data_IF_880524834484
#
_entry.id   IF_880524834484
#
_cell.length_a   1.000
_cell.length_b   1.000
_cell.length_c   1.000
_cell.angle_alpha   90.00
_cell.angle_beta   90.00
_cell.angle_gamma   90.00
#
_symmetry.space_group_name_H-M   'P 1'
#
loop_
_entity.id
_entity.type
_entity.pdbx_description
1 polymer ?
#
# COMPACT_ATOMS: atom_id res chain seq x y z
N UNK A 1 5.77 -15.90 27.55
CA UNK A 1 5.17 -15.07 26.83
C UNK A 1 6.05 -14.31 26.86
N UNK A 2 6.62 -14.06 25.27
CA UNK A 2 7.59 -13.11 25.16
C UNK A 2 6.38 -11.26 24.73
N UNK A 3 5.96 -11.25 25.58
CA UNK A 3 5.28 -9.90 25.42
C UNK A 3 5.60 -9.35 24.01
N UNK A 4 4.80 -9.30 23.10
CA UNK A 4 5.24 -8.19 21.99
C UNK A 4 5.30 -6.53 22.85
N UNK A 5 6.78 -6.03 22.59
CA UNK A 5 7.03 -4.67 23.50
C UNK A 5 6.90 -3.85 21.95
N UNK A 6 5.82 -3.18 21.91
CA UNK A 6 5.56 -1.71 20.84
C UNK A 6 6.76 -1.32 20.67
N UNK A 7 8.04 -1.64 21.40
CA UNK A 7 9.13 -0.66 21.20
C UNK A 7 10.33 -1.94 20.53
N UNK A 8 10.03 -3.24 20.35
CA UNK A 8 10.77 -4.27 19.59
C UNK A 8 10.30 -3.93 17.73
N UNK A 9 9.36 -2.99 17.15
CA UNK A 9 9.68 -2.90 16.08
C UNK A 9 10.86 -1.87 15.50
N UNK A 10 11.73 -2.31 14.77
CA UNK A 10 12.95 -1.88 14.17
C UNK A 10 12.95 -0.27 14.44
N UNK A 11 11.52 0.30 13.48
CA UNK A 11 11.46 1.53 13.19
C UNK A 11 11.06 2.30 14.26
N UNK A 12 10.77 2.13 14.99
CA UNK A 12 9.78 2.38 16.40
C UNK A 12 10.20 3.87 16.91
N UNK A 13 11.44 4.04 17.29
CA UNK A 13 12.13 5.25 17.87
C UNK A 13 12.12 6.12 16.62
N UNK A 14 12.56 6.08 15.15
CA UNK A 14 12.09 6.93 13.96
C UNK A 14 10.73 7.14 13.81
N UNK A 15 9.41 6.03 13.79
CA UNK A 15 8.53 6.73 13.67
C UNK A 15 7.71 7.67 15.08
N UNK A 16 8.30 7.42 16.05
CA UNK A 16 7.96 8.16 17.51
C UNK A 16 8.61 9.45 17.42
N UNK A 17 9.29 10.00 16.91
CA UNK A 17 10.37 10.84 16.73
C UNK A 17 10.14 11.70 16.09
N UNK A 18 9.78 11.36 14.55
CA UNK A 18 8.89 11.41 13.31
C UNK A 18 7.74 12.23 13.22
N UNK A 19 7.04 11.47 14.52
CA UNK A 19 5.75 11.84 14.66
C UNK A 19 5.27 13.16 15.77
N UNK A 20 6.53 13.17 16.47
CA UNK A 20 6.65 14.38 17.76
C UNK A 20 7.09 15.70 16.75
N UNK A 21 7.89 15.42 16.07
CA UNK A 21 8.22 16.87 15.22
C UNK A 21 7.12 17.12 14.00
N UNK A 22 5.60 16.32 14.00
CA UNK A 22 5.21 16.54 12.86
C UNK A 22 5.49 16.12 11.66
N UNK A 23 6.09 14.98 11.50
CA UNK A 23 6.93 14.59 10.18
C UNK A 23 7.13 13.39 10.19
N UNK A 24 5.58 12.59 10.00
CA UNK A 24 5.46 11.12 10.37
C UNK A 24 6.28 10.70 9.48
N UNK A 25 7.15 9.61 9.48
CA UNK A 25 7.70 9.48 8.72
C UNK A 25 7.16 8.17 7.83
N UNK A 26 5.99 7.74 7.34
CA UNK A 26 5.31 7.33 6.30
C UNK A 26 5.42 8.79 5.10
N UNK A 27 4.96 10.04 5.88
CA UNK A 27 5.17 11.18 4.83
C UNK A 27 5.98 11.26 4.57
N UNK A 28 7.34 11.19 5.03
CA UNK A 28 8.70 11.59 4.14
C UNK A 28 8.73 10.44 3.01
N UNK A 29 8.64 8.97 3.54
CA UNK A 29 8.99 8.06 2.55
C UNK A 29 7.44 8.65 1.05
N UNK A 30 6.33 9.17 1.37
CA UNK A 30 5.70 9.73 0.17
C UNK A 30 6.59 10.90 -0.24
N UNK A 31 7.18 11.97 0.23
CA UNK A 31 7.97 12.57 -0.27
C UNK A 31 9.37 12.10 -0.86
N UNK A 32 10.11 11.25 -0.35
CA UNK A 32 10.82 10.52 -1.55
C UNK A 32 10.46 9.88 -2.80
N UNK A 33 9.38 8.91 -2.15
CA UNK A 33 8.65 8.45 -3.63
C UNK A 33 8.23 9.58 -4.62
N UNK A 34 8.03 10.43 -4.41
CA UNK A 34 7.47 11.82 -5.50
C UNK A 34 9.04 12.48 -6.02
N UNK A 35 9.78 12.79 -5.50
CA UNK A 35 10.90 13.00 -5.89
C UNK A 35 11.80 11.88 -6.36
N UNK A 36 11.48 10.55 -6.29
CA UNK A 36 12.67 9.47 -6.92
C UNK A 36 11.57 9.43 -8.48
N UNK A 37 9.80 9.81 -8.66
CA UNK A 37 9.65 9.46 -9.56
C UNK A 37 9.86 11.03 -10.39
N UNK A 38 9.74 11.80 -9.95
CA UNK A 38 10.02 13.16 -10.72
C UNK A 38 11.90 13.33 -11.55
N UNK A 39 12.15 12.53 -10.26
CA UNK A 39 13.57 12.62 -11.22
C UNK A 39 13.82 11.54 -12.72
N UNK A 40 12.94 10.17 -12.22
CA UNK A 40 13.01 9.14 -13.26
C UNK A 40 12.05 9.64 -14.71
N UNK A 41 11.11 10.27 -14.24
CA UNK A 41 10.46 11.18 -15.50
C UNK A 41 11.52 12.34 -16.15
N UNK A 42 11.89 12.90 -15.04
CA UNK A 42 13.05 13.93 -16.20
C UNK A 42 14.17 13.23 -16.66
N UNK A 43 15.03 12.36 -16.20
CA UNK A 43 15.65 11.70 -16.51
C UNK A 43 15.64 10.79 -17.91
N UNK A 44 14.22 10.51 -18.05
CA UNK A 44 13.82 9.34 -19.65
C UNK A 44 12.57 10.34 -19.72
N UNK A 45 12.97 11.19 -20.95
CA UNK A 45 11.95 12.18 -22.05
C UNK A 45 11.04 11.49 -22.04
N UNK A 46 11.09 10.22 -22.48
CA UNK A 46 10.19 9.11 -23.56
C UNK A 46 9.62 8.57 -22.49
N UNK A 47 9.71 8.76 -21.26
CA UNK A 47 8.88 7.81 -20.16
C UNK A 47 7.96 8.86 -19.37
N UNK A 48 6.84 9.30 -20.13
CA UNK A 48 6.33 10.23 -18.96
C UNK A 48 5.36 9.92 -18.13
N UNK A 49 5.05 8.34 -17.75
CA UNK A 49 4.48 7.80 -16.90
C UNK A 49 4.83 6.53 -16.06
N UNK A 50 4.81 6.40 -15.21
CA UNK A 50 5.68 4.81 -14.53
C UNK A 50 4.28 4.13 -13.27
N UNK A 51 4.63 2.74 -13.59
CA UNK A 51 3.86 1.70 -12.76
C UNK A 51 4.67 1.70 -11.37
N UNK A 52 4.23 2.03 -10.41
CA UNK A 52 4.30 1.97 -9.22
C UNK A 52 4.06 0.56 -8.53
N UNK A 53 5.02 -0.27 -8.42
CA UNK A 53 4.76 -1.84 -7.55
C UNK A 53 5.86 -1.40 -5.78
N UNK A 54 4.73 -1.45 -4.93
CA UNK A 54 5.38 -1.59 -3.55
C UNK A 54 4.87 -2.82 -2.72
N UNK A 55 5.60 -3.16 -1.78
CA UNK A 55 5.35 -4.89 -0.57
C UNK A 55 5.55 -4.30 0.57
N UNK A 56 4.68 -4.97 0.95
CA UNK A 56 4.25 -4.97 2.56
C UNK A 56 4.18 -3.65 2.90
N UNK A 57 4.92 -2.94 4.08
CA UNK A 57 4.55 -1.72 4.47
C UNK A 57 4.63 -0.36 4.28
N UNK A 58 5.53 -0.81 3.19
CA UNK A 58 5.70 0.69 1.48
C UNK A 58 4.70 0.58 0.85
N UNK A 59 3.06 0.14 1.29
CA UNK A 59 2.05 -0.18 0.41
C UNK A 59 1.41 1.05 0.52
N UNK A 60 1.45 1.67 1.98
CA UNK A 60 0.63 3.08 2.52
C UNK A 60 1.56 3.71 1.58
N UNK A 61 2.42 4.20 2.10
CA UNK A 61 3.28 5.76 1.03
C UNK A 61 2.98 5.19 -0.14
N UNK A 62 2.88 4.48 -0.69
CA UNK A 62 2.72 4.03 -2.14
C UNK A 62 1.60 4.17 -2.37
N UNK A 63 0.67 3.89 -1.75
CA UNK A 63 -0.89 4.40 -2.33
C UNK A 63 -0.99 5.70 -2.07
N UNK A 64 -0.69 6.53 -1.05
CA UNK A 64 -0.59 7.80 -0.78
C UNK A 64 -0.09 8.62 -2.04
N UNK A 65 0.98 8.09 -2.53
CA UNK A 65 2.05 8.86 -3.37
C UNK A 65 1.11 9.11 -4.89
N UNK A 66 0.60 7.10 -4.88
CA UNK A 66 -0.21 6.91 -6.16
C UNK A 66 -1.78 7.81 -6.17
N UNK A 67 -2.46 7.99 -5.15
CA UNK A 67 -3.29 9.17 -5.15
C UNK A 67 -3.12 10.34 -5.84
N UNK A 68 -1.87 10.79 -5.14
CA UNK A 68 -1.89 12.64 -5.21
C UNK A 68 -0.77 12.35 -6.58
N UNK A 69 -0.15 11.59 -7.23
CA UNK A 69 0.31 11.98 -8.35
C UNK A 69 0.06 11.17 -9.85
N UNK A 70 -0.46 11.78 -10.68
CA UNK A 70 -1.08 11.69 -11.42
C UNK A 70 -0.18 10.75 -13.07
N UNK A 71 1.15 11.18 -12.76
CA UNK A 71 2.27 10.41 -13.22
C UNK A 71 2.50 8.84 -13.45
N UNK A 72 1.98 8.54 -11.85
CA UNK A 72 1.68 6.60 -11.91
C UNK A 72 -0.23 6.52 -12.34
N UNK A 73 0.56 5.63 -13.36
CA UNK A 73 -1.08 4.97 -14.32
C UNK A 73 -1.00 3.67 -14.01
N UNK A 74 -0.55 2.98 -13.28
CA UNK A 74 -0.38 1.49 -12.63
C UNK A 74 -0.09 1.28 -11.52
N UNK A 75 -0.91 1.08 -10.39
CA UNK A 75 -0.21 0.44 -8.86
C UNK A 75 -0.53 -0.57 -8.92
N UNK A 76 0.63 -1.47 -8.39
CA UNK A 76 0.66 -3.05 -7.61
C UNK A 76 0.87 -3.04 -6.35
N UNK A 77 0.58 -3.71 -5.95
CA UNK A 77 0.32 -4.04 -4.16
C UNK A 77 0.79 -5.63 -3.77
N UNK A 78 2.18 -5.49 -3.57
CA UNK A 78 2.84 -7.41 -3.29
C UNK A 78 2.72 -7.44 -1.46
N UNK A 79 1.77 -8.65 -1.18
CA UNK A 79 2.08 -9.01 0.42
C UNK A 79 1.44 -7.45 1.32
N UNK A 80 0.24 -7.16 0.81
CA UNK A 80 -0.63 -5.85 1.62
C UNK A 80 -1.22 -6.27 2.54
N UNK A 81 -1.03 -5.72 3.46
CA UNK A 81 -1.81 -5.47 4.68
C UNK A 81 -3.51 -4.97 4.18
N UNK A 82 -4.31 -5.49 4.72
CA UNK A 82 -5.50 -5.22 3.60
C UNK A 82 -6.50 -4.39 4.76
N UNK A 83 -5.72 -4.46 5.99
CA UNK A 83 -6.56 -3.97 7.18
C UNK A 83 -5.66 -3.46 8.59
N UNK A 84 -5.69 -2.30 9.19
CA UNK A 84 -5.25 -2.26 10.06
C UNK A 84 -5.91 -2.07 10.85
N UNK A 85 -6.54 -2.53 11.27
CA UNK A 85 -7.58 -3.33 12.42
C UNK A 85 -7.65 -4.38 12.24
N UNK A 86 -7.26 -4.79 14.11
CA UNK A 86 -6.76 -6.18 14.53
C UNK A 86 -7.28 -6.33 16.06
N UNK A 87 -7.75 -6.82 16.74
CA UNK A 87 -7.68 -7.71 17.98
C UNK A 87 -6.82 -8.51 18.36
N UNK A 88 -5.78 -8.77 17.42
CA UNK A 88 -4.57 -9.30 18.08
C UNK A 88 -3.16 -8.73 17.58
N UNK A 89 -2.12 -8.34 18.67
CA UNK A 89 -1.13 -7.70 18.41
C UNK A 89 -0.24 -7.70 17.00
N UNK A 90 -0.27 -6.73 16.70
CA UNK A 90 0.79 -6.70 15.05
C UNK A 90 1.84 -7.67 15.44
N UNK A 91 2.02 -8.31 14.23
CA UNK A 91 3.46 -9.02 14.30
C UNK A 91 4.35 -7.53 14.75
N UNK A 92 5.69 -8.14 13.84
CA UNK A 92 7.09 -7.40 13.86
C UNK A 92 6.68 -6.35 12.42
N UNK A 93 5.37 -5.64 12.84
CA UNK A 93 5.28 -4.59 11.81
C UNK A 93 6.69 -3.42 11.76
N UNK A 94 6.32 -2.45 10.29
CA UNK A 94 6.99 -1.97 10.40
C UNK A 94 6.16 0.01 10.85
N UNK A 95 5.62 0.32 11.77
CA UNK A 95 5.29 1.06 12.30
C UNK A 95 4.98 2.28 11.93
N UNK A 96 6.61 2.70 11.40
CA UNK A 96 6.87 3.94 10.78
C UNK A 96 5.78 3.89 9.13
N UNK A 97 5.67 2.66 8.88
CA UNK A 97 4.65 3.26 7.47
C UNK A 97 3.10 3.72 7.84
N UNK A 98 2.66 3.72 9.33
CA UNK A 98 1.34 4.31 9.59
C UNK A 98 1.46 5.29 9.67
N UNK A 99 0.48 6.31 8.83
CA UNK A 99 -0.17 7.50 9.40
C UNK A 99 -0.91 7.54 10.77
N UNK A 100 -0.52 9.17 11.58
CA UNK A 100 -1.37 9.14 12.72
C UNK A 100 -2.68 9.78 12.09
N UNK A 101 -3.76 9.54 12.53
CA UNK A 101 -4.83 9.83 12.64
C UNK A 101 -5.68 8.91 10.70
N UNK A 102 -5.34 8.05 10.24
CA UNK A 102 -5.57 7.48 9.32
C UNK A 102 -6.90 6.77 9.11
N UNK A 103 -6.66 6.10 10.23
CA UNK A 103 -7.67 5.39 10.30
C UNK A 103 -9.73 6.41 10.29
N UNK A 104 -9.08 7.41 11.27
CA UNK A 104 -10.09 8.35 11.48
C UNK A 104 -10.52 9.14 10.63
N UNK A 105 -9.33 9.80 9.54
CA UNK A 105 -9.90 11.01 8.77
C UNK A 105 -9.65 10.60 7.69
N UNK A 106 -8.78 9.12 6.97
CA UNK A 106 -8.96 8.74 5.62
C UNK A 106 -9.49 7.42 5.71
N UNK A 107 -9.75 6.36 7.10
CA UNK A 107 -10.14 4.88 6.78
C UNK A 107 -8.72 3.95 6.66
N UNK A 108 -9.61 3.12 6.38
CA UNK A 108 -8.38 1.75 6.42
C UNK A 108 -8.15 1.36 4.74
N UNK A 109 -7.16 0.37 4.89
CA UNK A 109 -6.28 0.46 3.30
C UNK A 109 -7.54 -0.04 2.56
N UNK A 110 -8.52 -0.25 2.36
CA UNK A 110 -9.42 -0.30 1.00
C UNK A 110 -9.67 0.77 0.97
N UNK A 111 -9.89 1.83 1.83
CA UNK A 111 -9.95 3.53 1.25
C UNK A 111 -8.68 4.20 0.90
N UNK A 112 -7.60 4.05 1.35
CA UNK A 112 -6.45 4.09 0.24
C UNK A 112 -6.27 3.67 -0.82
N UNK A 113 -6.57 2.31 -1.22
CA UNK A 113 -6.79 1.55 -2.41
C UNK A 113 -7.50 2.15 -3.18
N UNK A 114 -8.81 2.71 -2.86
CA UNK A 114 -9.77 3.72 -3.85
C UNK A 114 -9.23 5.05 -4.19
N UNK A 115 -8.51 5.54 -3.44
CA UNK A 115 -7.51 6.73 -3.96
C UNK A 115 -6.76 6.35 -5.60
N UNK A 116 -6.59 5.49 -6.07
CA UNK A 116 -6.14 5.06 -7.48
C UNK A 116 -7.28 5.05 -7.90
N UNK A 117 -7.63 4.65 -7.63
CA UNK A 117 -9.50 4.25 -9.06
C UNK A 117 -9.30 5.62 -10.09
N UNK A 118 -9.50 5.20 -11.36
CA UNK A 118 -10.03 3.95 -11.89
C UNK A 118 -8.43 3.10 -12.68
N UNK A 119 -7.52 3.80 -11.78
CA UNK A 119 -6.22 3.31 -12.49
C UNK A 119 -5.94 1.53 -12.62
N UNK A 120 -5.31 1.06 -13.49
CA UNK A 120 -5.09 -0.11 -13.21
C UNK A 120 -4.20 -0.28 -11.55
N UNK A 121 -4.42 -1.34 -10.83
CA UNK A 121 -4.72 -1.55 -9.57
C UNK A 121 -4.33 -3.54 -9.19
N UNK A 122 -3.26 -3.54 -9.17
CA UNK A 122 -3.28 -4.91 -8.33
C UNK A 122 -2.85 -5.43 -7.62
N UNK A 123 -3.54 -6.02 -6.53
CA UNK A 123 -3.04 -7.16 -4.89
C UNK A 123 -2.86 -8.21 -5.24
N UNK A 124 -1.88 -8.45 -5.24
CA UNK A 124 -1.30 -9.33 -5.93
C UNK A 124 -1.05 -9.93 -3.79
N UNK A 125 -1.50 -11.36 -3.15
CA UNK A 125 -1.31 -11.90 -1.76
C UNK A 125 -1.49 -10.99 -0.75
N UNK A 126 -2.94 -11.07 -0.45
CA UNK A 126 -3.37 -10.25 0.67
C UNK A 126 -2.59 -10.64 1.68
N UNK A 127 -2.54 -9.55 3.03
CA UNK A 127 -2.05 -10.14 4.27
C UNK A 127 -2.48 -9.70 5.64
N UNK A 128 -2.90 -10.05 6.93
CA UNK A 128 -3.52 -9.45 7.89
C UNK A 128 -2.28 -8.69 8.68
N UNK A 129 -2.62 -8.22 9.59
CA UNK A 129 -1.50 -7.67 10.39
C UNK A 129 -0.38 -8.46 11.44
N UNK A 130 -0.67 -9.87 11.18
CA UNK A 130 0.34 -10.15 11.81
C UNK A 130 1.15 -10.81 10.49
N UNK A 131 1.10 -10.87 9.73
CA UNK A 131 1.77 -11.13 7.95
C UNK A 131 1.29 -12.55 7.46
N UNK A 132 0.22 -13.19 8.17
CA UNK A 132 -0.58 -14.63 7.26
C UNK A 132 -0.99 -14.09 6.16
N UNK A 133 -1.43 -14.97 5.20
CA UNK A 133 -1.92 -14.75 4.23
C UNK A 133 -3.20 -14.80 4.42
N UNK A 134 -3.79 -14.22 3.37
CA UNK A 134 -5.58 -14.02 3.87
C UNK A 134 -6.14 -15.17 2.68
N UNK A 135 -6.76 -15.48 3.03
CA UNK A 135 -7.89 -16.10 1.85
C UNK A 135 -8.45 -15.64 0.63
N UNK A 136 -8.80 -16.26 -0.26
CA UNK A 136 -9.49 -15.48 -1.37
C UNK A 136 -10.20 -15.02 -0.68
N UNK A 137 -11.61 -15.54 -0.11
CA UNK A 137 -12.54 -14.85 0.43
C UNK A 137 -12.24 -13.85 1.29
N UNK A 138 -11.47 -13.49 2.41
CA UNK A 138 -11.19 -12.30 3.16
C UNK A 138 -10.81 -11.53 1.97
N UNK A 139 -9.65 -11.77 1.51
CA UNK A 139 -9.14 -11.13 0.11
C UNK A 139 -10.41 -9.97 -0.61
N UNK A 140 -11.29 -10.75 -0.94
CA UNK A 140 -12.30 -10.12 -1.48
C UNK A 140 -13.30 -9.16 -0.71
N UNK A 141 -13.44 -9.96 0.41
CA UNK A 141 -14.06 -9.25 1.76
C UNK A 141 -13.47 -8.06 2.27
N UNK A 142 -12.34 -7.88 1.98
CA UNK A 142 -11.57 -6.35 2.45
C UNK A 142 -11.49 -5.44 1.51
N UNK A 143 -11.86 -5.77 0.05
CA UNK A 143 -11.76 -4.95 -0.75
C UNK A 143 -13.29 -4.85 -1.40
N UNK A 144 -14.17 -4.88 -0.66
CA UNK A 144 -15.77 -4.53 -0.80
C UNK A 144 -15.94 -3.32 -1.41
N UNK A 145 -15.43 -2.36 -0.33
CA UNK A 145 -15.50 -1.02 -0.32
C UNK A 145 -14.80 -0.53 -2.23
N UNK A 146 -13.26 -0.78 -1.88
CA UNK A 146 -12.61 -0.04 -3.60
C UNK A 146 -12.89 -0.58 -4.31
N UNK A 147 -14.15 -2.03 -4.57
CA UNK A 147 -14.37 -2.84 -5.78
C UNK A 147 -16.11 -1.75 -6.04
N UNK A 148 -16.22 -1.16 -4.85
CA UNK A 148 -17.49 -0.22 -4.97
C UNK A 148 -16.91 0.91 -5.82
N UNK A 149 -15.95 1.59 -5.45
CA UNK A 149 -15.73 2.57 -5.41
C UNK A 149 -14.90 2.72 -7.49
N UNK A 150 -13.96 1.52 -7.70
CA UNK A 150 -14.04 1.38 -8.83
C UNK A 150 -15.31 1.01 -10.11
N UNK A 151 -16.45 0.24 -9.57
CA UNK A 151 -17.65 0.20 -10.00
C UNK A 151 -18.03 1.70 -10.56
N UNK A 152 -18.29 2.78 -8.80
CA UNK A 152 -19.15 4.01 -9.84
C UNK A 152 -18.10 4.63 -10.90
N UNK A 153 -16.71 4.80 -10.72
CA UNK A 153 -15.61 5.60 -11.57
C UNK A 153 -16.04 4.52 -13.29
N UNK A 154 -16.68 3.49 -13.13
CA UNK A 154 -16.91 2.86 -14.50
C UNK A 154 -15.66 2.43 -15.10
N UNK A 155 -14.64 1.35 -13.86
CA UNK A 155 -13.68 0.74 -14.42
C UNK A 155 -13.55 -0.42 -13.64
N UNK A 156 -13.08 -1.69 -14.83
CA UNK A 156 -12.50 -2.61 -14.12
C UNK A 156 -11.34 -3.23 -13.65
N UNK A 157 -10.52 -1.97 -13.39
CA UNK A 157 -9.07 -2.34 -13.76
C UNK A 157 -8.94 -2.79 -11.64
N UNK A 158 -9.57 -2.91 -11.24
CA UNK A 158 -9.39 -3.31 -10.12
C UNK A 158 -9.08 -5.34 -10.06
N UNK A 159 -7.33 -5.59 -9.78
CA UNK A 159 -7.13 -6.94 -10.14
C UNK A 159 -6.62 -7.19 -8.96
N UNK A 160 -7.27 -8.51 -8.00
CA UNK A 160 -6.74 -9.54 -6.97
C UNK A 160 -6.39 -10.82 -7.63
N UNK A 161 -5.12 -10.86 -6.94
CA UNK A 161 -4.68 -12.82 -7.54
C UNK A 161 -4.24 -12.67 -6.02
N UNK A 162 -4.10 -14.19 -5.73
CA UNK A 162 -3.22 -15.13 -5.05
C UNK A 162 -1.91 -15.40 -6.11
N UNK A 163 -0.37 -15.05 -5.41
CA UNK A 163 0.50 -15.42 -5.92
C UNK A 163 0.94 -16.96 -5.86
N UNK A 164 0.97 -18.19 -6.86
CA UNK A 164 1.31 -19.08 -6.66
C UNK A 164 2.97 -19.42 -7.13
N UNK A 165 3.81 -18.38 -6.90
CA UNK A 165 4.98 -18.71 -7.02
C UNK A 165 5.43 -17.51 -7.56
N UNK A 166 6.91 -16.78 -7.39
CA UNK A 166 7.61 -15.56 -6.87
C UNK A 166 7.94 -14.54 -7.93
N UNK A 167 7.63 -14.74 -9.12
CA UNK A 167 7.47 -14.08 -10.11
C UNK A 167 6.21 -14.17 -11.20
N UNK A 168 5.13 -14.89 -10.79
CA UNK A 168 3.96 -15.35 -12.11
C UNK A 168 3.17 -14.03 -11.84
N UNK A 169 3.25 -13.15 -11.01
CA UNK A 169 2.47 -11.98 -11.28
C UNK A 169 3.00 -11.05 -12.81
N UNK A 170 4.31 -10.56 -12.60
CA UNK A 170 5.01 -9.87 -13.19
C UNK A 170 4.42 -10.19 -14.85
N UNK A 171 4.04 -11.38 -15.32
CA UNK A 171 3.62 -11.46 -16.39
C UNK A 171 2.35 -11.00 -16.73
N UNK A 172 1.10 -11.61 -15.32
CA UNK A 172 0.25 -10.80 -15.76
C UNK A 172 0.04 -9.53 -15.53
N UNK A 173 0.66 -8.71 -14.73
CA UNK A 173 0.48 -7.41 -14.24
C UNK A 173 0.84 -6.68 -16.02
N UNK A 174 2.30 -7.14 -16.26
CA UNK A 174 3.18 -6.91 -17.80
C UNK A 174 2.55 -6.91 -18.66
N UNK A 175 1.97 -7.90 -19.06
CA UNK A 175 1.77 -8.90 -20.02
C UNK A 175 0.65 -8.10 -21.08
N UNK A 176 -0.44 -6.93 -20.34
CA UNK A 176 -1.32 -6.73 -20.97
C UNK A 176 -1.29 -5.15 -20.93
#
# INVERSE_FOLDING_TARGET
PSGNRVGAALDHNAAQWSAWIGRPLAGQWVRDLQAAIGWVVAAFEEVPTVSLVTRGAAIIPGLVTAGLQSRVKRFVALDAPLTLVSERSYGEGQIGAILPGMLSDLGDIGQLVSLVAPRPTWIVTGKNMQGEDLDRKELIDSLAYTASIFKINQSTELHVMMADGRNDWLRRVFAS
#
